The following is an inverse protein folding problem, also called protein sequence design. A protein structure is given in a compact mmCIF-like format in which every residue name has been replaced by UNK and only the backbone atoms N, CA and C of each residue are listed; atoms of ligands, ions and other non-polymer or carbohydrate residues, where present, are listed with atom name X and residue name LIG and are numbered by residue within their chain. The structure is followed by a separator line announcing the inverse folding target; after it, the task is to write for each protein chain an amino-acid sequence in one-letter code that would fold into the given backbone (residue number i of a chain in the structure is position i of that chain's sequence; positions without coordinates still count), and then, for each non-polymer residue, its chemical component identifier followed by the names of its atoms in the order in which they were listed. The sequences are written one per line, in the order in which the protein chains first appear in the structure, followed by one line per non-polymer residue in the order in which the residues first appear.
data_IF_617217072068
#
_entry.id   IF_617217072068
#
_cell.length_a   1.000
_cell.length_b   1.000
_cell.length_c   1.000
_cell.angle_alpha   90.00
_cell.angle_beta   90.00
_cell.angle_gamma   90.00
#
_symmetry.space_group_name_H-M   'P 1'
#
loop_
_entity.id
_entity.type
_entity.pdbx_description
1 polymer ?
#
# COMPACT_ATOMS: atom_id res chain seq x y z
N UNK A 1 2.40 -15.22 -13.00
CA UNK A 1 3.09 -16.73 -12.71
C UNK A 1 3.99 -16.32 -11.07
N UNK A 2 4.18 -15.21 -10.61
CA UNK A 2 4.47 -15.03 -9.43
C UNK A 2 2.97 -15.08 -8.59
N UNK A 3 1.99 -14.58 -9.03
CA UNK A 3 0.85 -14.43 -7.96
C UNK A 3 0.13 -16.42 -7.87
N UNK A 4 0.64 -16.78 -8.61
CA UNK A 4 -0.34 -18.53 -8.66
C UNK A 4 1.02 -18.99 -7.27
N UNK A 5 2.71 -18.91 -7.03
CA UNK A 5 2.97 -18.98 -6.15
C UNK A 5 2.67 -18.77 -4.73
N UNK A 6 2.42 -17.38 -4.87
CA UNK A 6 2.07 -17.03 -3.47
C UNK A 6 0.41 -17.42 -3.00
N UNK A 7 -0.03 -18.03 -4.08
CA UNK A 7 -1.51 -18.22 -3.84
C UNK A 7 -1.41 -19.47 -3.58
N UNK A 8 -0.50 -20.18 -3.70
CA UNK A 8 -0.21 -21.82 -3.30
C UNK A 8 0.25 -21.69 -1.92
N UNK A 9 1.11 -20.91 -1.57
CA UNK A 9 1.39 -20.85 0.23
C UNK A 9 0.15 -20.52 0.59
N UNK A 10 -0.32 -19.29 0.16
CA UNK A 10 -1.60 -19.25 1.23
C UNK A 10 -2.63 -20.35 1.37
N UNK A 11 -2.91 -20.98 0.07
CA UNK A 11 -3.77 -22.03 0.54
C UNK A 11 -3.46 -23.06 1.12
N UNK A 12 -2.13 -23.41 1.08
CA UNK A 12 -1.38 -24.69 1.77
C UNK A 12 -1.44 -24.00 3.60
N UNK A 13 -1.61 -22.70 3.49
CA UNK A 13 -1.20 -22.44 4.97
C UNK A 13 -2.21 -22.07 5.74
N UNK A 14 -3.53 -21.57 5.05
CA UNK A 14 -4.76 -21.15 5.40
C UNK A 14 -5.82 -21.96 5.04
N UNK A 15 -5.85 -23.35 4.49
CA UNK A 15 -7.05 -23.80 3.52
C UNK A 15 -8.20 -23.00 2.61
N UNK A 16 -7.32 -21.85 2.56
CA UNK A 16 -8.21 -20.64 1.74
C UNK A 16 -7.62 -20.01 0.64
N UNK A 17 -8.77 -19.98 -0.26
CA UNK A 17 -7.97 -19.38 -1.56
C UNK A 17 -7.72 -17.49 -1.81
N UNK A 18 -7.09 -17.01 -2.67
CA UNK A 18 -7.44 -15.85 -2.61
C UNK A 18 -8.43 -14.94 -2.48
N UNK A 19 -8.39 -13.95 -2.27
CA UNK A 19 -9.80 -13.45 -1.43
C UNK A 19 -10.48 -12.17 -2.39
N UNK A 20 -11.93 -12.51 -2.87
CA UNK A 20 -12.64 -11.35 -3.19
C UNK A 20 -12.95 -9.92 -3.11
N UNK A 21 -12.21 -9.45 -1.79
CA UNK A 21 -12.73 -8.36 -1.20
C UNK A 21 -12.21 -6.93 -2.53
N UNK A 22 -10.93 -7.51 -2.70
CA UNK A 22 -10.21 -6.66 -4.10
C UNK A 22 -11.11 -6.80 -5.09
N UNK A 23 -11.49 -7.55 -5.29
CA UNK A 23 -12.46 -7.84 -6.77
C UNK A 23 -13.99 -6.90 -6.90
N UNK A 24 -14.56 -6.69 -5.21
CA UNK A 24 -15.56 -6.02 -5.39
C UNK A 24 -15.57 -4.37 -5.82
N UNK A 25 -14.32 -3.54 -5.50
CA UNK A 25 -13.75 -2.55 -5.79
C UNK A 25 -13.60 -2.59 -7.26
N UNK A 26 -12.84 -3.16 -7.75
CA UNK A 26 -12.27 -3.23 -9.11
C UNK A 26 -13.45 -3.85 -10.58
N UNK A 27 -14.68 -4.80 -9.87
CA UNK A 27 -15.14 -5.28 -10.44
C UNK A 27 -15.89 -3.55 -10.94
N UNK A 28 -16.61 -2.78 -9.42
CA UNK A 28 -16.91 -1.58 -9.55
C UNK A 28 -16.29 -0.83 -10.68
N UNK A 29 -15.13 -0.44 -10.30
CA UNK A 29 -14.20 -0.09 -11.99
C UNK A 29 -14.24 -0.51 -13.15
N UNK A 30 -14.78 -1.63 -13.03
CA UNK A 30 -14.75 -2.51 -14.86
C UNK A 30 -16.16 -2.27 -15.06
N UNK A 31 -17.24 -2.46 -14.04
CA UNK A 31 -18.86 -2.73 -14.70
C UNK A 31 -19.33 -0.96 -14.81
N UNK A 32 -18.63 -0.10 -13.29
CA UNK A 32 -19.25 1.32 -13.57
C UNK A 32 -17.90 2.49 -14.59
N UNK A 33 -17.28 1.58 -15.20
CA UNK A 33 -16.15 2.44 -15.44
C UNK A 33 -16.87 4.20 -16.47
N UNK A 34 -18.12 4.25 -16.59
CA UNK A 34 -18.54 5.44 -16.75
C UNK A 34 -18.92 6.19 -15.85
N UNK A 35 -19.20 5.87 -14.80
CA UNK A 35 -19.70 6.31 -13.17
C UNK A 35 -18.56 7.39 -12.97
N UNK A 36 -18.97 8.76 -12.61
CA UNK A 36 -18.20 9.68 -11.71
C UNK A 36 -17.47 9.65 -10.44
N UNK A 37 -18.66 8.89 -9.61
CA UNK A 37 -18.25 8.35 -8.69
C UNK A 37 -16.92 7.31 -8.07
N UNK A 38 -16.76 6.62 -9.73
CA UNK A 38 -15.85 5.41 -9.08
C UNK A 38 -14.83 5.62 -9.89
N UNK A 39 -14.39 6.85 -10.79
CA UNK A 39 -13.35 7.72 -10.62
C UNK A 39 -12.87 8.82 -9.86
N UNK A 40 -13.85 9.19 -8.94
CA UNK A 40 -13.57 10.28 -8.24
C UNK A 40 -13.04 8.85 -6.79
N UNK A 41 -13.42 7.25 -6.47
CA UNK A 41 -12.46 7.03 -5.29
C UNK A 41 -11.26 6.49 -5.97
N UNK A 42 -11.36 6.33 -7.31
CA UNK A 42 -9.69 5.90 -8.11
C UNK A 42 -8.86 7.19 -7.87
N UNK A 43 -9.19 8.37 -8.01
CA UNK A 43 -8.53 9.38 -7.62
C UNK A 43 -8.13 9.67 -6.08
N UNK A 44 -8.89 9.24 -5.70
CA UNK A 44 -8.50 9.08 -3.92
C UNK A 44 -7.57 8.27 -3.27
N UNK A 45 -7.97 7.01 -4.00
CA UNK A 45 -6.84 6.03 -3.81
C UNK A 45 -5.16 6.01 -4.16
N UNK A 46 -5.48 6.83 -5.49
CA UNK A 46 -4.41 6.90 -6.25
C UNK A 46 -3.38 8.29 -6.13
N UNK A 47 -3.93 9.32 -5.42
CA UNK A 47 -3.86 10.50 -5.01
C UNK A 47 -3.70 11.53 -3.77
N UNK A 48 -5.43 11.05 -3.18
CA UNK A 48 -5.28 11.85 -2.17
C UNK A 48 -4.72 11.24 -0.77
N UNK A 49 -5.24 9.46 -0.98
CA UNK A 49 -4.56 8.62 0.11
C UNK A 49 -3.10 8.76 0.37
N UNK A 50 -2.26 8.56 -0.75
CA UNK A 50 -0.98 8.87 -0.71
C UNK A 50 -0.51 9.79 -0.55
N UNK A 51 -1.26 10.81 -0.89
CA UNK A 51 -0.32 12.53 -0.19
C UNK A 51 -0.85 12.08 0.84
N UNK A 52 -1.91 12.11 1.91
CA UNK A 52 -1.71 12.23 3.26
C UNK A 52 -1.35 11.42 3.96
N UNK A 53 -1.15 10.34 3.53
CA UNK A 53 -0.17 9.24 3.93
C UNK A 53 1.13 9.25 3.84
N UNK A 54 1.96 10.18 3.14
CA UNK A 54 3.11 10.86 2.94
C UNK A 54 3.50 11.97 3.76
N UNK A 55 2.65 12.63 4.05
CA UNK A 55 2.59 13.62 5.11
C UNK A 55 3.02 13.31 6.31
N UNK A 56 1.47 12.41 6.52
CA UNK A 56 2.03 11.93 8.08
C UNK A 56 3.49 10.92 8.37
N UNK A 57 2.91 10.22 7.24
CA UNK A 57 4.33 9.05 7.81
C UNK A 57 5.74 9.78 7.47
N UNK A 58 6.17 9.90 6.68
CA UNK A 58 7.34 10.78 5.85
C UNK A 58 7.47 12.15 6.36
N UNK A 59 6.53 12.69 6.25
CA UNK A 59 6.51 14.46 6.76
C UNK A 59 6.67 14.75 8.47
N UNK A 60 5.71 14.04 8.97
CA UNK A 60 5.49 14.01 10.33
C UNK A 60 6.16 13.28 11.29
N UNK A 61 6.17 11.62 10.86
CA UNK A 61 6.41 10.87 11.90
C UNK A 61 7.76 10.64 11.69
N UNK A 62 8.48 9.96 10.84
CA UNK A 62 9.71 9.72 10.42
C UNK A 62 10.79 10.93 10.58
N UNK A 63 10.23 12.47 10.45
CA UNK A 63 11.40 13.33 10.46
C UNK A 63 11.14 13.54 11.77
N UNK A 64 9.84 13.33 12.41
CA UNK A 64 9.49 13.82 13.92
C UNK A 64 10.94 12.60 14.95
N UNK A 65 10.68 11.92 14.67
CA UNK A 65 11.71 10.70 14.96
C UNK A 65 13.24 10.79 14.98
N UNK A 66 13.60 11.53 13.87
CA UNK A 66 14.65 11.74 13.31
C UNK A 66 15.01 13.01 14.11
N UNK A 67 14.66 14.10 14.21
CA UNK A 67 14.67 15.22 15.41
C UNK A 67 14.69 15.39 16.91
N UNK A 68 13.94 13.92 17.26
CA UNK A 68 14.04 13.67 18.55
C UNK A 68 15.57 12.93 18.99
N UNK A 69 16.59 12.50 18.16
CA UNK A 69 17.61 11.50 18.15
C UNK A 69 17.69 10.58 17.65
N UNK A 70 16.71 10.34 16.89
CA UNK A 70 16.20 8.65 16.29
C UNK A 70 17.57 8.25 14.83
N UNK A 71 18.32 7.79 15.08
CA UNK A 71 18.82 7.42 13.66
C UNK A 71 17.72 6.67 12.68
N UNK A 72 18.54 7.37 11.22
CA UNK A 72 17.37 7.28 10.32
C UNK A 72 17.06 6.31 10.17
N UNK A 73 17.76 4.56 10.17
CA UNK A 73 17.37 3.66 10.09
C UNK A 73 16.03 3.33 10.92
N UNK A 74 16.50 3.43 12.41
CA UNK A 74 15.72 3.27 13.29
C UNK A 74 14.35 4.02 12.82
N UNK A 75 14.17 5.21 12.47
CA UNK A 75 13.15 6.20 12.13
C UNK A 75 12.32 5.38 10.89
N UNK A 76 12.79 4.92 10.04
CA UNK A 76 12.10 4.75 8.48
C UNK A 76 11.78 3.05 8.96
N UNK A 77 12.20 2.30 9.68
CA UNK A 77 11.85 0.90 10.24
C UNK A 77 10.51 1.10 11.43
N UNK A 78 10.40 2.48 12.08
CA UNK A 78 9.17 2.47 13.29
C UNK A 78 7.89 2.89 12.08
N UNK A 79 8.75 3.66 11.07
CA UNK A 79 7.73 4.75 10.63
C UNK A 79 6.84 3.55 9.57
N UNK A 80 7.74 2.49 9.31
CA UNK A 80 7.13 1.79 8.13
C UNK A 80 6.38 0.39 9.10
N UNK A 81 6.70 0.45 10.26
CA UNK A 81 5.94 -0.86 11.14
C UNK A 81 4.47 0.19 11.60
N UNK A 82 4.64 1.23 12.18
CA UNK A 82 3.26 2.08 12.62
C UNK A 82 2.40 1.89 11.31
N UNK A 83 3.05 2.03 9.87
CA UNK A 83 2.12 2.56 8.27
C UNK A 83 1.42 0.95 8.77
N UNK A 84 2.02 -0.17 8.11
CA UNK A 84 1.47 -1.52 7.82
C UNK A 84 0.44 -2.16 9.36
N UNK A 85 0.94 -1.58 10.51
CA UNK A 85 -0.26 -1.52 11.13
C UNK A 85 -1.41 -1.22 11.47
N UNK A 86 -1.34 0.18 10.72
CA UNK A 86 -2.64 1.50 10.65
C UNK A 86 -3.39 0.69 9.71
N UNK A 87 -2.85 -0.10 8.79
CA UNK A 87 -3.57 -0.81 7.94
C UNK A 87 -4.34 -2.35 8.27
N UNK A 88 -4.28 -2.85 9.65
CA UNK A 88 -4.38 -4.13 10.01
C UNK A 88 -6.07 -4.11 9.68
N UNK A 89 -6.95 -2.51 10.38
CA UNK A 89 -8.75 -2.94 9.81
C UNK A 89 -8.95 -2.91 8.54
N UNK A 90 -7.73 -2.36 7.71
CA UNK A 90 -8.23 -2.24 6.33
C UNK A 90 -7.94 -3.46 5.74
N UNK A 91 -6.97 -4.36 5.88
CA UNK A 91 -6.71 -5.69 5.48
C UNK A 91 -7.58 -6.50 6.15
N UNK A 92 -8.18 -7.71 5.32
CA UNK A 92 -9.08 -8.16 5.61
C UNK A 92 -8.46 -9.47 6.36
N UNK A 93 -8.42 -10.09 7.74
CA UNK A 93 -7.98 -11.05 8.48
C UNK A 93 -7.08 -12.44 7.93
N UNK A 94 -8.22 -12.85 6.60
CA UNK A 94 -7.05 -13.87 6.02
C UNK A 94 -6.13 -13.24 5.12
N UNK A 95 -5.81 -12.44 4.74
CA UNK A 95 -4.78 -11.14 4.15
C UNK A 95 -3.58 -10.85 4.63
N UNK A 96 -3.74 -11.09 6.19
CA UNK A 96 -2.88 -10.51 7.31
C UNK A 96 -1.79 -10.88 7.23
N UNK A 97 -1.52 -12.46 6.79
CA UNK A 97 0.27 -12.82 6.50
C UNK A 97 1.08 -12.51 5.56
N UNK A 98 0.09 -11.75 4.92
CA UNK A 98 1.09 -11.50 3.30
C UNK A 98 0.96 -10.37 3.32
N UNK A 99 -0.25 -9.59 3.45
CA UNK A 99 -0.42 -7.75 2.93
C UNK A 99 0.56 -6.90 4.17
N UNK A 100 0.09 -7.34 5.09
CA UNK A 100 1.22 -6.65 6.61
C UNK A 100 2.42 -6.78 6.39
N UNK A 101 3.62 -7.68 6.39
CA UNK A 101 4.54 -7.50 5.91
C UNK A 101 4.44 -6.88 4.73
N UNK A 102 3.81 -7.02 3.51
CA UNK A 102 3.81 -6.43 2.03
C UNK A 102 4.13 -4.80 2.59
N UNK A 103 3.07 -4.24 3.20
CA UNK A 103 2.89 -2.96 3.46
C UNK A 103 4.62 -2.23 4.34
N UNK A 104 4.88 -3.23 5.61
CA UNK A 104 6.24 -2.83 6.45
C UNK A 104 6.84 -2.65 4.94
N UNK A 105 7.86 -3.65 4.17
CA UNK A 105 8.41 -3.52 3.30
C UNK A 105 8.40 -2.21 2.62
N UNK A 106 7.42 -1.82 1.71
CA UNK A 106 6.29 -0.99 0.98
C UNK A 106 6.61 0.21 1.62
N UNK A 107 6.32 -0.03 3.07
CA UNK A 107 6.67 1.23 4.13
C UNK A 107 8.37 1.63 4.23
N UNK A 108 8.97 0.69 4.30
CA UNK A 108 10.33 1.12 4.33
C UNK A 108 11.34 1.64 2.76
N UNK A 109 10.58 1.47 2.27
CA UNK A 109 11.03 1.49 0.95
C UNK A 109 10.77 3.08 0.51
N UNK A 110 9.55 3.33 0.47
CA UNK A 110 8.98 4.81 0.74
C UNK A 110 10.29 5.66 1.62
N UNK A 111 10.36 5.46 2.91
CA UNK A 111 10.91 6.24 4.08
C UNK A 111 12.42 6.26 3.98
N UNK A 112 12.98 5.19 2.80
CA UNK A 112 14.62 5.15 2.30
C UNK A 112 14.40 6.10 1.21
N UNK A 113 13.81 5.93 0.16
CA UNK A 113 13.25 6.86 -0.78
C UNK A 113 13.38 8.21 -0.47
N UNK A 114 12.29 8.45 0.56
CA UNK A 114 12.24 10.25 0.95
C UNK A 114 14.06 10.45 1.66
N UNK A 115 14.28 9.64 2.50
CA UNK A 115 15.68 10.41 3.33
C UNK A 115 16.87 10.31 1.88
N UNK A 116 17.05 9.33 0.66
CA UNK A 116 17.56 9.65 -0.22
C UNK A 116 17.35 10.69 -0.63
N UNK A 117 16.18 11.31 -1.09
CA UNK A 117 16.04 12.72 -1.68
C UNK A 117 16.18 13.62 -1.35
N UNK A 118 15.67 13.70 0.01
CA UNK A 118 15.12 14.45 0.81
C UNK A 118 13.94 15.07 0.45
N UNK A 119 12.91 15.15 -0.45
CA UNK A 119 11.69 15.18 -1.33
C UNK A 119 10.67 14.61 -1.25
N UNK A 120 9.82 14.90 -0.09
CA UNK A 120 8.82 14.19 0.10
C UNK A 120 7.63 13.76 -1.15
N UNK A 121 8.14 14.52 -2.29
CA UNK A 121 7.38 14.45 -3.93
C UNK A 121 7.87 13.19 -4.61
N UNK A 122 8.84 12.70 -3.94
CA UNK A 122 9.85 11.39 -4.15
C UNK A 122 8.93 9.94 -4.02
N UNK A 123 8.89 9.97 -2.76
CA UNK A 123 8.07 9.05 -2.17
C UNK A 123 6.36 9.08 -2.69
N UNK A 124 5.83 10.18 -2.42
CA UNK A 124 4.68 10.45 -3.33
C UNK A 124 4.15 9.91 -4.19
N UNK A 125 5.17 10.18 -5.23
CA UNK A 125 4.84 9.90 -6.91
C UNK A 125 5.54 8.37 -6.37
N UNK A 126 6.41 7.46 -6.32
CA UNK A 126 6.40 6.25 -5.80
C UNK A 126 5.07 5.23 -5.71
N UNK A 127 4.91 5.87 -4.72
CA UNK A 127 3.31 5.49 -3.67
C UNK A 127 2.30 5.58 -4.63
N UNK A 128 1.62 6.44 -5.32
CA UNK A 128 0.78 6.86 -6.27
C UNK A 128 0.90 6.16 -7.67
N UNK A 129 2.02 5.86 -8.17
CA UNK A 129 2.56 5.12 -9.06
C UNK A 129 2.20 3.57 -8.53
N UNK A 130 2.67 3.06 -7.19
CA UNK A 130 2.44 1.29 -6.98
C UNK A 130 1.04 1.17 -6.89
N UNK A 131 0.30 2.29 -6.27
CA UNK A 131 -1.43 1.92 -6.34
C UNK A 131 -2.12 1.99 -7.74
N UNK A 132 -1.71 2.81 -8.14
CA UNK A 132 -1.87 3.05 -10.03
C UNK A 132 -1.54 1.70 -11.09
N UNK A 133 -0.52 0.78 -10.77
CA UNK A 133 -0.15 -0.14 -10.93
C UNK A 133 -0.94 -1.33 -10.70
N UNK A 134 -0.97 -1.50 -9.35
CA UNK A 134 -1.96 -2.38 -8.71
C UNK A 134 -3.09 -2.06 -9.18
N UNK A 135 -3.88 -1.36 -9.21
CA UNK A 135 -5.66 -0.88 -10.18
C UNK A 135 -5.58 -1.30 -11.56
N UNK A 136 -4.15 -1.42 -12.13
CA UNK A 136 -3.97 -1.38 -13.87
C UNK A 136 -4.00 -3.05 -13.67
N UNK A 137 -3.38 -3.90 -12.68
CA UNK A 137 -2.75 -5.12 -13.02
C UNK A 137 -3.84 -5.80 -12.33
N UNK A 138 -4.49 -5.65 -11.32
CA UNK A 138 -5.62 -6.91 -11.04
C UNK A 138 -6.97 -5.99 -12.44
N UNK A 139 -6.57 -5.03 -12.78
CA UNK A 139 -7.86 -4.68 -14.25
C UNK A 139 -7.96 -5.75 -15.04
N UNK A 140 -6.69 -6.61 -15.16
CA UNK A 140 -6.44 -6.98 -16.03
C UNK A 140 -5.92 -8.69 -16.03
N UNK A 141 -6.31 -9.12 -14.61
CA UNK A 141 -6.65 -10.36 -14.45
C UNK A 141 -7.92 -10.90 -14.61
N UNK A 142 -7.66 -12.41 -15.63
CA UNK A 142 -8.82 -13.13 -15.56
C UNK A 142 -9.36 -13.93 -14.70
N UNK A 143 -11.36 -13.82 -14.53
CA UNK A 143 -11.46 -14.04 -13.49
C UNK A 143 -11.29 -15.42 -12.83
#
# INVERSE_FOLDING_TARGET
MTSALGGVIQFEFTDMRAPIVGHQFLETIREQGNNPVTWGLVFTIVILGPLAEEIIWRGAIQQGLKQIGMPRAGAILITAAMFALFHWGAVPKYGHAAAIPALAVFGVALGFLMERTGRLWSSFTAHALFNCANIFLFSMLPQ
#
